data_IF_310475930022
#
_entry.id   IF_310475930022
#
_cell.length_a   1.000
_cell.length_b   1.000
_cell.length_c   1.000
_cell.angle_alpha   90.00
_cell.angle_beta   90.00
_cell.angle_gamma   90.00
#
_symmetry.space_group_name_H-M   'P 1'
#
loop_
_entity.id
_entity.type
_entity.pdbx_description
1 polymer ?
#
# COMPACT_ATOMS: atom_id res chain seq x y z
N UNK A 1 -0.46 10.95 -7.32
CA UNK A 1 0.18 11.19 -8.04
C UNK A 1 0.30 10.02 -9.13
N UNK A 2 0.53 10.28 -10.31
CA UNK A 2 0.65 9.33 -11.39
C UNK A 2 2.27 9.14 -12.14
N UNK A 3 2.90 8.20 -11.31
CA UNK A 3 4.80 8.09 -11.33
C UNK A 3 4.86 6.07 -11.64
N UNK A 4 4.43 5.71 -12.73
CA UNK A 4 4.31 4.43 -13.02
C UNK A 4 3.80 3.45 -12.53
N UNK A 5 3.06 3.67 -11.72
CA UNK A 5 2.29 2.80 -10.88
C UNK A 5 1.10 2.38 -11.42
N UNK A 6 0.57 0.85 -11.53
CA UNK A 6 -0.99 0.53 -11.98
C UNK A 6 -1.49 -0.17 -11.01
N UNK A 7 -3.05 -0.67 -10.99
CA UNK A 7 -3.95 -1.47 -10.33
C UNK A 7 -3.21 -2.50 -10.67
N UNK A 8 -3.50 -3.80 -9.94
CA UNK A 8 -3.66 -5.28 -10.15
C UNK A 8 -2.27 -5.57 -9.80
N UNK A 9 -2.05 -7.11 -9.93
CA UNK A 9 -1.36 -7.64 -9.37
C UNK A 9 0.14 -7.66 -10.82
N UNK A 10 -0.41 -7.50 -12.10
CA UNK A 10 0.52 -7.02 -13.06
C UNK A 10 1.05 -5.83 -13.91
N UNK A 11 1.82 -5.64 -12.40
CA UNK A 11 2.40 -3.89 -12.77
C UNK A 11 3.25 -3.84 -13.50
N UNK A 12 4.55 -4.33 -13.00
CA UNK A 12 5.36 -5.09 -14.26
C UNK A 12 6.32 -6.31 -14.45
N UNK A 13 6.45 -6.43 -15.52
CA UNK A 13 7.09 -8.00 -16.13
C UNK A 13 8.23 -8.07 -15.88
N UNK A 14 9.21 -6.96 -14.74
CA UNK A 14 10.59 -7.32 -14.22
C UNK A 14 10.65 -6.40 -13.07
N UNK A 15 11.57 -6.64 -12.45
CA UNK A 15 11.57 -5.64 -11.06
C UNK A 15 12.08 -4.05 -11.34
N UNK A 16 11.15 -3.45 -10.61
CA UNK A 16 10.56 -1.84 -11.32
C UNK A 16 12.60 -1.02 -11.11
N UNK A 17 12.56 -0.19 -12.53
CA UNK A 17 13.51 0.38 -12.15
C UNK A 17 13.40 1.87 -11.70
N UNK A 18 13.70 2.91 -11.12
CA UNK A 18 13.65 4.42 -11.85
C UNK A 18 13.28 4.69 -12.65
N UNK A 19 13.19 3.86 -13.83
CA UNK A 19 12.87 4.32 -15.30
C UNK A 19 11.46 3.97 -15.60
N UNK A 20 10.37 2.85 -15.03
CA UNK A 20 9.64 2.76 -14.95
C UNK A 20 8.89 2.92 -13.95
N UNK A 21 9.50 3.62 -12.71
CA UNK A 21 8.53 3.75 -11.46
C UNK A 21 9.37 5.14 -11.04
N UNK A 22 8.65 6.49 -11.25
CA UNK A 22 9.32 7.22 -11.25
C UNK A 22 9.32 8.20 -9.78
N UNK A 23 10.13 7.49 -9.06
CA UNK A 23 10.02 7.88 -7.35
C UNK A 23 10.11 9.68 -7.39
N UNK A 24 11.14 10.16 -8.26
CA UNK A 24 12.00 11.41 -8.56
C UNK A 24 11.17 12.31 -8.68
N UNK A 25 9.81 12.04 -9.40
CA UNK A 25 8.99 12.70 -9.66
C UNK A 25 7.77 13.37 -8.20
N UNK A 26 7.98 12.17 -7.51
CA UNK A 26 7.22 12.67 -5.90
C UNK A 26 8.45 13.74 -5.18
N UNK A 27 9.51 13.92 -5.42
CA UNK A 27 10.54 14.63 -4.89
C UNK A 27 10.43 15.62 -5.85
N UNK A 28 9.84 15.94 -6.77
CA UNK A 28 10.11 17.25 -7.70
C UNK A 28 8.86 18.10 -7.15
N UNK A 29 7.77 16.99 -7.39
CA UNK A 29 6.48 17.61 -6.82
C UNK A 29 6.31 18.14 -5.11
N UNK A 30 7.08 17.10 -4.38
CA UNK A 30 7.03 17.80 -2.58
C UNK A 30 7.80 19.17 -2.76
N UNK A 31 8.80 19.24 -3.66
CA UNK A 31 9.61 20.82 -3.52
C UNK A 31 8.65 21.80 -3.98
N UNK A 32 7.82 21.81 -4.88
CA UNK A 32 6.95 23.08 -5.59
C UNK A 32 5.74 23.02 -4.02
N UNK A 33 5.25 21.53 -3.59
CA UNK A 33 4.13 21.72 -2.69
C UNK A 33 4.69 21.25 -1.24
N UNK A 34 5.39 22.07 -0.72
CA UNK A 34 5.93 21.08 0.67
C UNK A 34 5.04 20.38 1.73
N UNK A 35 3.92 21.92 1.91
CA UNK A 35 2.91 21.38 2.67
C UNK A 35 1.74 20.11 2.48
N UNK A 36 1.84 19.76 1.27
CA UNK A 36 0.90 18.40 0.16
C UNK A 36 0.99 17.92 0.52
N UNK A 37 0.51 16.83 1.03
CA UNK A 37 0.13 15.46 1.48
C UNK A 37 -0.27 14.67 0.42
N UNK A 38 0.82 13.74 -0.37
CA UNK A 38 0.66 13.04 -1.61
C UNK A 38 -0.11 11.44 -1.51
N UNK A 39 -0.42 11.02 -2.34
CA UNK A 39 -1.29 9.29 -2.41
C UNK A 39 -0.39 8.57 -3.38
N UNK A 40 0.22 7.50 -2.72
CA UNK A 40 0.48 6.63 -4.13
C UNK A 40 -0.74 5.84 -4.23
N UNK A 41 -0.75 5.44 -5.15
CA UNK A 41 -2.05 4.58 -5.97
C UNK A 41 -1.56 3.57 -6.33
N UNK A 42 -2.09 2.08 -6.34
CA UNK A 42 -1.92 1.02 -6.93
C UNK A 42 -0.06 0.49 -6.47
N UNK A 43 -0.32 0.96 -5.36
CA UNK A 43 1.05 0.79 -4.89
C UNK A 43 1.35 -1.14 -3.55
N UNK A 44 0.70 -1.70 -4.50
CA UNK A 44 1.06 -3.31 -3.42
C UNK A 44 2.36 -3.35 -4.47
N UNK A 45 2.90 -4.45 -3.21
CA UNK A 45 3.84 -4.41 -3.82
C UNK A 45 4.21 -6.00 -4.15
N UNK A 46 3.28 -7.23 -4.05
CA UNK A 46 3.03 -7.99 -4.67
C UNK A 46 4.35 -9.38 -4.08
N UNK A 47 3.72 -9.73 -3.22
CA UNK A 47 4.69 -10.51 -2.38
C UNK A 47 5.10 -11.65 -2.66
N UNK A 48 6.48 -11.89 -3.43
CA UNK A 48 6.87 -13.25 -3.62
C UNK A 48 6.39 -14.86 -3.18
N UNK A 49 6.64 -14.77 -2.22
CA UNK A 49 6.29 -16.08 -1.00
C UNK A 49 4.72 -16.14 -1.36
N UNK A 50 4.12 -14.89 -1.21
CA UNK A 50 2.56 -15.41 -1.52
C UNK A 50 2.02 -16.13 -2.98
N UNK A 51 2.70 -15.61 -4.28
CA UNK A 51 2.54 -15.80 -5.28
C UNK A 51 3.24 -17.61 -5.43
N UNK A 52 4.47 -17.89 -4.65
CA UNK A 52 4.67 -19.28 -4.56
C UNK A 52 4.21 -20.14 -3.89
N UNK A 53 2.97 -19.74 -2.64
CA UNK A 53 2.34 -20.62 -1.87
C UNK A 53 1.09 -21.09 -2.83
N UNK A 54 0.30 -19.70 -3.40
CA UNK A 54 -0.58 -19.96 -4.39
C UNK A 54 -0.34 -20.87 -5.85
N UNK A 55 0.77 -20.90 -6.47
CA UNK A 55 1.41 -21.26 -7.29
C UNK A 55 1.47 -23.35 -6.93
N UNK A 56 2.04 -23.27 -5.76
CA UNK A 56 2.33 -24.88 -5.35
C UNK A 56 0.87 -25.49 -4.90
N UNK A 57 -0.12 -24.10 -4.56
CA UNK A 57 -1.42 -25.37 -4.38
C UNK A 57 -2.26 -24.79 -5.32
N UNK A 58 -1.99 -25.22 -7.03
CA UNK A 58 -2.53 -25.56 -7.69
C UNK A 58 -3.32 -24.06 -8.80
N UNK A 59 -2.62 -22.44 -8.10
CA UNK A 59 -2.57 -21.32 -8.66
C UNK A 59 -1.42 -21.62 -10.53
N UNK A 60 -1.71 -20.54 -11.00
CA UNK A 60 -1.01 -20.11 -12.18
C UNK A 60 -0.60 -18.73 -12.87
N UNK A 61 -0.35 -17.95 -11.46
CA UNK A 61 0.30 -16.28 -11.38
C UNK A 61 1.29 -16.47 -12.24
N UNK A 62 1.52 -15.86 -13.04
CA UNK A 62 3.34 -15.70 -14.00
C UNK A 62 3.65 -14.92 -13.19
N UNK A 63 5.43 -14.78 -13.30
CA UNK A 63 6.30 -14.11 -13.01
C UNK A 63 5.68 -12.22 -12.90
N UNK A 64 5.25 -11.69 -12.00
CA UNK A 64 5.22 -10.39 -12.18
C UNK A 64 5.29 -9.93 -10.59
N UNK A 65 5.86 -8.43 -10.47
CA UNK A 65 6.50 -7.45 -9.23
C UNK A 65 5.72 -6.75 -9.45
N UNK A 66 5.12 -6.16 -7.77
CA UNK A 66 4.48 -4.85 -7.03
C UNK A 66 5.77 -3.63 -7.19
N UNK A 67 4.86 -2.96 -6.54
CA UNK A 67 6.18 -1.74 -6.09
C UNK A 67 7.06 -2.26 -5.07
N UNK A 68 8.37 -1.99 -5.24
CA UNK A 68 9.22 -2.36 -4.19
C UNK A 68 9.32 -1.49 -2.96
N UNK A 69 8.97 -2.22 -1.40
CA UNK A 69 8.83 -1.07 -0.47
C UNK A 69 9.61 -0.20 0.30
N UNK A 70 10.79 -0.23 -0.69
CA UNK A 70 12.06 0.65 -0.01
C UNK A 70 11.58 2.01 -1.39
N UNK A 71 11.35 1.63 -2.38
CA UNK A 71 10.49 2.84 -3.20
C UNK A 71 9.37 3.62 -2.62
N UNK A 72 8.67 3.09 -1.79
CA UNK A 72 7.33 3.32 -1.54
C UNK A 72 8.06 4.45 -0.08
N UNK A 73 9.16 3.61 0.49
CA UNK A 73 9.85 4.16 1.84
C UNK A 73 10.44 5.73 1.16
N UNK A 74 11.11 5.71 0.07
CA UNK A 74 11.78 6.80 -0.40
C UNK A 74 10.11 8.13 -0.26
N UNK A 75 9.40 7.45 -1.29
CA UNK A 75 7.96 8.31 -1.30
C UNK A 75 7.70 8.98 -0.26
N UNK A 76 7.39 8.40 0.89
CA UNK A 76 7.25 8.60 1.95
C UNK A 76 8.21 9.89 2.80
N UNK A 77 9.30 9.76 2.94
CA UNK A 77 10.45 10.73 3.31
C UNK A 77 9.93 11.83 2.09
N UNK A 78 9.44 11.80 0.53
CA UNK A 78 8.89 13.03 0.05
C UNK A 78 7.29 12.97 0.21
N UNK A 79 6.77 12.99 0.97
CA UNK A 79 5.66 13.47 1.52
C UNK A 79 4.37 12.56 0.97
N UNK A 80 4.83 11.97 0.42
CA UNK A 80 3.65 10.55 0.52
C UNK A 80 2.96 9.94 2.06
N UNK A 81 1.80 10.28 2.50
CA UNK A 81 1.24 9.63 3.56
C UNK A 81 0.14 9.27 3.44
N UNK A 82 -0.36 8.79 2.28
CA UNK A 82 -1.08 7.64 2.48
C UNK A 82 -0.71 6.58 0.94
N UNK A 83 -1.05 5.49 1.12
CA UNK A 83 -0.48 4.28 0.53
C UNK A 83 -1.30 3.27 0.03
N UNK A 84 -2.06 3.01 -1.15
CA UNK A 84 -3.16 2.54 -1.64
C UNK A 84 -2.58 1.08 -1.71
N UNK A 85 -2.62 0.05 -0.70
CA UNK A 85 -2.83 -1.31 -1.16
C UNK A 85 -4.20 -2.70 -0.98
N UNK A 86 -4.17 -3.00 -2.03
CA UNK A 86 -5.20 -3.98 -2.03
C UNK A 86 -5.15 -5.22 -2.46
N UNK A 87 -4.06 -5.40 -3.78
CA UNK A 87 -3.49 -6.88 -4.13
C UNK A 87 -2.99 -7.72 -3.68
N UNK A 88 -1.87 -7.17 -2.36
CA UNK A 88 -1.44 -8.08 -1.27
C UNK A 88 -2.17 -8.74 -0.23
N UNK A 89 -3.30 -8.40 -0.30
CA UNK A 89 -4.50 -8.46 0.53
C UNK A 89 -5.36 -9.69 -0.36
N UNK A 90 -5.91 -9.51 -1.35
CA UNK A 90 -6.00 -10.69 -2.27
C UNK A 90 -5.30 -11.39 -2.16
N UNK A 91 -3.98 -11.53 -2.21
CA UNK A 91 -3.03 -12.62 -2.40
C UNK A 91 -2.92 -13.54 -1.24
N UNK A 92 -2.95 -13.10 -0.31
CA UNK A 92 -2.84 -13.27 0.99
C UNK A 92 -3.63 -14.18 1.13
N UNK A 93 -5.17 -13.60 1.29
CA UNK A 93 -6.48 -14.43 0.96
C UNK A 93 -6.65 -15.39 0.22
N UNK A 94 -6.07 -15.41 -1.43
CA UNK A 94 -6.03 -16.18 -2.38
C UNK A 94 -4.98 -17.65 -1.59
N UNK A 95 -3.86 -17.15 -1.23
CA UNK A 95 -2.48 -18.22 -0.62
C UNK A 95 -3.38 -19.05 0.46
N UNK A 96 -4.07 -18.33 1.54
CA UNK A 96 -4.66 -18.95 2.83
C UNK A 96 -5.58 -20.31 2.22
N UNK A 97 -6.48 -19.63 1.46
CA UNK A 97 -7.55 -20.57 1.20
C UNK A 97 -6.93 -21.59 0.24
N UNK A 98 -6.31 -21.85 -0.83
CA UNK A 98 -5.53 -22.42 -1.51
C UNK A 98 -4.88 -23.41 -0.61
N UNK A 99 -4.41 -22.77 0.11
CA UNK A 99 -3.50 -24.06 1.27
C UNK A 99 -4.45 -25.13 2.01
N UNK A 100 -5.41 -23.68 2.67
CA UNK A 100 -6.53 -25.01 3.21
C UNK A 100 -6.55 -25.56 2.51
N UNK A 101 -7.95 -25.48 0.93
CA UNK A 101 -8.64 -26.19 0.28
C UNK A 101 -7.53 -27.51 -0.06
N UNK A 102 -6.50 -27.66 -0.73
CA UNK A 102 -5.37 -28.21 -0.84
C UNK A 102 -4.82 -29.21 0.19
N UNK A 103 -4.51 -28.83 1.56
CA UNK A 103 -4.39 -29.78 2.83
C UNK A 103 -5.15 -30.86 2.78
N UNK A 104 -6.71 -29.96 2.88
CA UNK A 104 -7.81 -31.02 3.33
C UNK A 104 -8.97 -30.79 2.06
N UNK A 105 -8.85 -31.88 0.94
CA UNK A 105 -10.02 -31.67 -0.27
C UNK A 105 -11.45 -31.95 0.21
N UNK A 106 -11.44 -33.07 1.18
CA UNK A 106 -12.63 -32.96 2.29
C UNK A 106 -13.77 -31.73 2.81
N UNK A 107 -13.04 -30.98 3.35
CA UNK A 107 -13.50 -30.12 4.23
C UNK A 107 -14.14 -28.76 3.28
N UNK A 108 -15.25 -28.88 3.68
CA UNK A 108 -16.58 -27.95 2.73
C UNK A 108 -16.77 -26.69 3.55
N UNK A 109 -16.69 -26.72 4.97
CA UNK A 109 -17.02 -25.45 5.94
C UNK A 109 -15.95 -23.88 5.64
N UNK A 110 -16.64 -23.66 5.21
CA UNK A 110 -16.16 -22.31 4.61
C UNK A 110 -14.87 -21.37 5.69
N UNK A 111 -15.58 -21.59 6.97
CA UNK A 111 -14.77 -21.53 8.11
C UNK A 111 -13.52 -22.29 8.15
N UNK A 112 -13.54 -23.55 7.47
CA UNK A 112 -11.94 -24.00 7.24
C UNK A 112 -11.16 -23.03 6.74
N UNK A 113 -11.29 -22.75 5.66
CA UNK A 113 -10.62 -22.08 4.68
C UNK A 113 -10.62 -20.58 4.75
N UNK A 114 -11.25 -20.35 5.36
CA UNK A 114 -11.80 -18.39 5.07
C UNK A 114 -11.10 -17.84 6.61
N UNK A 115 -10.98 -18.75 7.86
CA UNK A 115 -10.16 -18.67 8.74
C UNK A 115 -9.07 -18.32 9.01
N UNK A 116 -8.17 -19.26 8.36
CA UNK A 116 -6.34 -19.07 8.14
C UNK A 116 -6.21 -17.52 7.27
N UNK A 117 -7.14 -17.39 6.60
CA UNK A 117 -6.78 -15.75 5.78
C UNK A 117 -6.77 -14.76 6.58
N UNK A 118 -7.63 -14.65 7.64
CA UNK A 118 -7.54 -13.77 8.55
C UNK A 118 -5.96 -13.47 9.03
N UNK A 119 -5.43 -14.19 9.31
CA UNK A 119 -3.85 -14.41 9.91
C UNK A 119 -2.87 -14.14 8.84
N UNK A 120 -3.47 -14.61 7.63
CA UNK A 120 -2.42 -14.11 6.42
C UNK A 120 -2.67 -12.28 5.81
N UNK A 121 -4.01 -11.99 6.02
CA UNK A 121 -3.74 -10.62 5.36
C UNK A 121 -3.13 -9.38 6.99
N UNK A 122 -3.75 -10.37 8.23
CA UNK A 122 -2.97 -9.41 9.40
C UNK A 122 -1.59 -9.23 9.34
N UNK A 123 -0.54 -10.33 8.61
CA UNK A 123 0.42 -10.33 8.30
C UNK A 123 0.67 -9.11 7.31
N UNK A 124 0.39 -9.41 6.17
CA UNK A 124 0.70 -8.47 5.07
C UNK A 124 0.36 -6.87 5.93
N UNK A 125 -0.52 -6.60 6.20
CA UNK A 125 -1.11 -5.16 7.16
C UNK A 125 -0.02 -4.68 8.50
N UNK A 126 0.41 -5.87 9.29
CA UNK A 126 1.14 -5.81 10.20
C UNK A 126 2.76 -5.12 9.87
N UNK A 127 3.15 -5.91 8.76
CA UNK A 127 4.36 -5.63 7.90
C UNK A 127 4.19 -4.28 7.29
N UNK A 128 3.49 -3.93 6.61
CA UNK A 128 3.07 -2.58 5.86
C UNK A 128 3.20 -1.45 7.08
N UNK A 129 2.39 -1.71 8.16
CA UNK A 129 2.19 -0.40 9.44
C UNK A 129 3.51 -0.14 9.86
N UNK A 130 4.79 -1.74 9.60
CA UNK A 130 5.75 -1.50 10.04
C UNK A 130 7.13 -0.46 9.34
N UNK A 131 7.18 -1.00 8.42
CA UNK A 131 7.47 -0.94 7.29
C UNK A 131 7.46 0.76 6.87
N UNK A 132 5.90 0.68 6.93
CA UNK A 132 5.61 2.67 6.43
C UNK A 132 5.78 3.52 8.04
N UNK A 133 6.82 3.11 8.86
CA UNK A 133 6.38 4.03 10.29
C UNK A 133 5.40 4.06 10.79
N UNK A 134 4.01 3.70 10.69
CA UNK A 134 2.88 3.81 11.10
C UNK A 134 2.37 2.97 12.50
N UNK A 135 3.44 1.88 12.75
CA UNK A 135 3.47 0.67 13.77
C UNK A 135 3.46 2.09 14.91
N UNK A 136 2.60 1.74 16.08
CA UNK A 136 3.11 2.88 17.28
C UNK A 136 2.33 4.74 17.27
N UNK A 137 2.12 5.06 16.41
CA UNK A 137 1.35 6.17 15.93
C UNK A 137 0.34 6.11 16.41
N UNK A 138 -0.98 4.96 16.82
CA UNK A 138 -1.95 5.46 17.13
C UNK A 138 -2.66 6.18 18.06
N UNK A 139 -1.62 6.25 19.16
CA UNK A 139 -2.25 6.57 20.86
C UNK A 139 -1.34 7.90 20.87
N UNK A 140 -1.00 8.48 19.76
CA UNK A 140 -0.53 10.07 19.86
C UNK A 140 -1.50 10.84 18.85
N UNK A 141 -2.29 10.27 18.52
CA UNK A 141 -3.51 11.12 18.15
C UNK A 141 -4.56 11.18 18.54
N UNK A 142 -4.36 12.28 18.91
CA UNK A 142 -5.79 12.88 19.58
C UNK A 142 -7.18 13.27 18.72
N UNK A 143 -8.32 12.46 18.93
CA UNK A 143 -9.21 12.32 17.88
C UNK A 143 -10.26 13.64 17.86
N UNK A 144 -10.65 14.12 17.01
CA UNK A 144 -11.23 15.27 16.93
C UNK A 144 -12.72 15.49 15.62
N UNK A 145 -13.32 15.36 16.16
CA UNK A 145 -14.64 15.37 15.09
C UNK A 145 -14.89 16.08 14.28
N UNK A 146 -15.49 15.87 13.22
CA UNK A 146 -15.44 16.34 11.67
C UNK A 146 -16.62 17.74 11.83
N UNK A 147 -17.11 17.70 13.11
CA UNK A 147 -17.66 19.30 13.26
C UNK A 147 -16.45 20.50 13.34
N UNK A 148 -15.74 19.98 14.46
CA UNK A 148 -14.50 20.57 14.55
C UNK A 148 -13.91 20.61 13.27
N UNK A 149 -13.53 20.24 12.64
CA UNK A 149 -12.91 20.53 11.04
C UNK A 149 -13.53 21.11 10.48
N UNK A 150 -15.09 20.84 10.29
CA UNK A 150 -15.56 22.06 9.84
C UNK A 150 -15.73 23.19 10.10
N UNK A 151 -15.69 23.64 11.10
CA UNK A 151 -15.06 25.10 11.52
C UNK A 151 -13.97 25.41 11.55
N UNK A 152 -13.11 24.56 11.35
CA UNK A 152 -11.87 25.35 11.05
C UNK A 152 -11.37 25.41 9.60
N UNK A 153 -12.07 24.49 8.47
CA UNK A 153 -12.08 25.22 6.86
C UNK A 153 -12.77 26.54 7.22
N UNK A 154 -13.88 26.28 7.76
CA UNK A 154 -14.81 27.55 7.41
C UNK A 154 -14.07 29.24 7.96
N UNK A 155 -13.04 28.59 8.94
CA UNK A 155 -12.30 29.62 9.06
C UNK A 155 -11.21 29.99 8.67
N UNK A 156 -11.04 29.22 7.53
CA UNK A 156 -9.51 29.39 7.16
C UNK A 156 -8.43 28.70 7.13
N UNK A 157 -8.37 27.86 8.25
CA UNK A 157 -7.17 27.55 8.97
C UNK A 157 -6.53 26.81 8.82
N UNK A 158 -7.16 25.77 7.96
CA UNK A 158 -7.12 24.75 6.84
C UNK A 158 -6.55 25.19 5.35
N UNK A 159 -6.50 26.24 4.69
CA UNK A 159 -6.39 26.25 3.75
C UNK A 159 -4.72 26.25 3.44
N UNK A 160 -4.91 25.66 2.16
CA UNK A 160 -3.37 25.46 1.25
C UNK A 160 -2.61 26.59 1.57
N UNK A 161 -1.46 26.58 2.38
CA UNK A 161 -0.31 27.85 2.10
C UNK A 161 0.17 27.52 1.36
N UNK A 162 0.13 28.22 0.51
CA UNK A 162 0.88 28.71 -0.99
C UNK A 162 1.85 29.31 -0.41
N UNK A 163 3.02 28.54 -0.56
CA UNK A 163 4.59 29.42 -0.13
C UNK A 163 4.98 29.89 -2.10
N UNK A 164 5.05 31.10 -1.78
CA UNK A 164 5.54 31.79 -3.09
C UNK A 164 6.77 30.60 -3.99
N UNK A 165 6.94 30.13 -4.82
CA UNK A 165 7.92 29.24 -4.79
C UNK A 165 9.93 29.85 -4.89
N UNK A 166 10.26 29.50 -3.92
CA UNK A 166 11.48 29.70 -3.83
C UNK A 166 12.13 29.96 -5.29
N UNK A 167 12.50 30.89 -5.48
CA UNK A 167 13.55 31.37 -6.69
C UNK A 167 15.07 30.52 -6.56
N UNK A 168 14.89 30.09 -7.68
CA UNK A 168 16.60 29.10 -7.24
C UNK A 168 17.90 30.31 -7.61
#
# INVERSE_FOLDING_TARGET
>A
VAIGTSHGAYKFTRKPTGEILAISRIEEIHRRLPNTHLVMHGSSSVPEDLLALINQNGGAIPETYGVPVEEIQKGIKSGVRKINIDTDCRLAITAAVREALFSNPKEFDPRFFLKPSIKYMQKVCADRYQQFDAAGQASKIKQVSLDDFAAKYAKGELNAVAKKAVTA
#
